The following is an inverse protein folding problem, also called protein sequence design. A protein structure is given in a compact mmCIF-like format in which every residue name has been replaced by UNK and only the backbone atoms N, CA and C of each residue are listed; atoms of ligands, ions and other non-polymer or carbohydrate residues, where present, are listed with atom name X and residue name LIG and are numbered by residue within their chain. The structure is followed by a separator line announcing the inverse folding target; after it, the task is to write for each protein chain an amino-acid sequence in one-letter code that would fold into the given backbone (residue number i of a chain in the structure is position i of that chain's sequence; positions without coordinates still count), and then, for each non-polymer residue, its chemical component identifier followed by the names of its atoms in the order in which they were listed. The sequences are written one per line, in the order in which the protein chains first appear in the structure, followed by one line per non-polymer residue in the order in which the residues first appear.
data_IF_453896645009
#
_entry.id   IF_453896645009
#
_cell.length_a   1.000
_cell.length_b   1.000
_cell.length_c   1.000
_cell.angle_alpha   90.00
_cell.angle_beta   90.00
_cell.angle_gamma   90.00
#
_symmetry.space_group_name_H-M   'P 1'
#
loop_
_entity.id
_entity.type
_entity.pdbx_description
1 polymer ?
#
# COMPACT_ATOMS: atom_id res chain seq x y z
N UNK A 1 2.24 3.23 2.73
CA UNK A 1 2.48 2.36 1.69
C UNK A 1 4.06 1.85 2.19
N UNK A 2 4.02 0.69 1.91
CA UNK A 2 5.80 0.28 2.76
C UNK A 2 6.81 0.43 1.81
N UNK A 3 6.79 0.42 0.43
CA UNK A 3 7.63 0.90 -0.61
C UNK A 3 7.68 1.95 -1.32
N UNK A 4 8.84 3.01 -1.42
CA UNK A 4 9.30 3.77 -2.43
C UNK A 4 10.39 3.42 -3.42
N UNK A 5 10.04 4.53 -4.21
CA UNK A 5 11.62 4.74 -5.27
C UNK A 5 12.24 5.94 -4.39
N UNK A 6 13.92 5.41 -4.52
CA UNK A 6 15.07 6.65 -4.45
C UNK A 6 15.14 7.32 -5.31
N UNK A 7 16.55 7.86 -5.66
CA UNK A 7 16.32 8.93 -6.28
C UNK A 7 17.20 8.05 -7.83
N UNK A 8 17.47 6.81 -7.73
CA UNK A 8 18.28 5.81 -8.30
C UNK A 8 17.15 4.95 -8.77
N UNK A 9 15.76 5.13 -8.73
CA UNK A 9 14.74 4.60 -9.22
C UNK A 9 14.49 3.43 -8.39
N UNK A 10 15.58 3.40 -7.19
CA UNK A 10 15.28 1.47 -6.90
C UNK A 10 14.30 1.18 -5.75
N UNK A 11 13.78 0.13 -5.78
CA UNK A 11 12.60 -0.06 -4.77
C UNK A 11 12.97 -0.41 -3.46
N UNK A 12 13.23 0.55 -2.21
CA UNK A 12 13.41 0.95 -1.47
C UNK A 12 12.18 0.42 0.11
N UNK A 13 12.42 -0.39 0.98
CA UNK A 13 11.44 -0.58 2.35
C UNK A 13 11.97 0.30 3.08
N UNK A 14 10.28 0.83 3.80
CA UNK A 14 10.45 1.83 4.79
C UNK A 14 10.89 1.46 5.89
N UNK A 15 11.23 0.20 5.70
CA UNK A 15 12.01 -0.79 7.29
C UNK A 15 13.49 -0.03 7.46
N UNK A 16 13.83 0.05 5.64
CA UNK A 16 15.46 0.04 5.58
C UNK A 16 15.81 1.23 5.11
N UNK A 17 14.71 2.16 4.91
CA UNK A 17 14.82 3.63 4.37
C UNK A 17 15.48 4.45 5.60
N UNK A 18 16.16 5.74 4.57
CA UNK A 18 16.90 6.93 5.63
C UNK A 18 16.29 8.06 5.60
N UNK A 19 16.08 8.63 6.96
CA UNK A 19 15.40 10.13 7.17
C UNK A 19 15.59 10.83 6.27
N UNK A 20 16.89 11.15 5.95
CA UNK A 20 17.89 11.94 4.94
C UNK A 20 17.49 11.92 3.57
N UNK A 21 16.99 10.77 3.03
CA UNK A 21 16.97 10.41 1.38
C UNK A 21 15.69 11.10 1.13
N UNK A 22 15.47 11.34 -0.04
CA UNK A 22 13.97 11.41 -0.63
C UNK A 22 13.50 10.64 -1.52
N UNK A 23 12.07 10.66 -1.52
CA UNK A 23 11.52 9.02 -1.96
C UNK A 23 10.60 9.54 -2.41
N UNK A 24 10.42 8.72 -3.71
CA UNK A 24 9.35 9.33 -4.32
C UNK A 24 7.92 7.88 -4.51
N UNK A 25 6.53 8.08 -4.87
CA UNK A 25 6.06 7.33 -5.08
C UNK A 25 6.18 6.17 -6.31
N UNK A 26 6.10 5.00 -6.04
CA UNK A 26 6.01 4.52 -7.49
C UNK A 26 4.82 4.32 -8.12
N UNK A 27 4.03 4.61 -7.77
CA UNK A 27 2.91 4.92 -9.22
C UNK A 27 2.75 5.63 -9.55
N UNK A 28 2.19 7.54 -8.84
CA UNK A 28 2.52 8.54 -9.24
C UNK A 28 3.89 9.38 -9.25
N UNK A 29 4.55 9.19 -8.77
CA UNK A 29 5.78 9.78 -8.84
C UNK A 29 6.30 10.42 -8.33
N UNK A 30 5.07 10.79 -7.49
CA UNK A 30 5.62 12.40 -6.83
C UNK A 30 6.17 11.86 -4.90
N UNK A 31 6.61 13.11 -4.94
CA UNK A 31 7.53 12.83 -3.23
C UNK A 31 6.73 12.34 -2.13
N UNK A 32 7.22 11.24 -1.37
CA UNK A 32 6.44 10.97 -0.28
C UNK A 32 7.41 10.80 0.97
N UNK A 33 7.00 10.90 2.23
CA UNK A 33 7.81 10.92 3.61
C UNK A 33 8.15 9.78 4.25
N UNK A 34 8.62 9.27 4.52
CA UNK A 34 9.00 8.53 5.64
C UNK A 34 8.44 8.57 6.90
N UNK A 35 7.80 7.92 7.26
CA UNK A 35 7.20 7.75 8.47
C UNK A 35 7.50 6.78 9.02
N UNK A 36 8.51 7.09 10.18
CA UNK A 36 8.73 6.09 11.80
C UNK A 36 8.67 6.73 12.93
N UNK A 37 7.66 5.56 14.25
CA UNK A 37 8.37 5.85 14.89
C UNK A 37 7.36 4.83 16.06
N UNK A 38 7.84 4.75 17.50
CA UNK A 38 7.41 3.82 18.75
C UNK A 38 6.21 3.30 17.95
N UNK A 39 5.13 4.03 17.84
CA UNK A 39 3.74 3.97 17.56
C UNK A 39 3.45 3.62 16.28
N UNK A 40 4.17 3.97 15.95
CA UNK A 40 3.76 3.84 14.28
C UNK A 40 4.62 2.85 13.47
N UNK A 41 4.26 1.80 12.58
CA UNK A 41 5.09 1.04 11.51
C UNK A 41 5.71 2.08 10.56
N UNK A 42 6.98 1.95 10.60
CA UNK A 42 7.92 2.01 9.59
C UNK A 42 6.63 2.17 7.54
N UNK A 43 6.71 3.26 7.43
CA UNK A 43 5.80 3.57 6.06
C UNK A 43 5.95 4.99 5.52
N UNK A 44 5.83 4.81 4.19
CA UNK A 44 6.02 6.15 3.25
C UNK A 44 4.64 6.88 2.80
N UNK A 45 4.40 7.63 3.24
CA UNK A 45 2.92 8.82 3.54
C UNK A 45 3.12 9.77 2.00
N UNK A 46 2.02 10.37 1.41
CA UNK A 46 2.14 11.55 1.07
C UNK A 46 1.67 12.74 1.81
N UNK A 47 2.54 13.75 1.09
CA UNK A 47 2.38 14.56 1.92
C UNK A 47 1.05 15.54 2.04
N UNK A 48 0.40 15.26 1.13
CA UNK A 48 -1.01 15.92 1.18
C UNK A 48 -1.81 14.93 0.50
N UNK A 49 -3.04 15.07 1.75
CA UNK A 49 -4.01 13.48 1.35
C UNK A 49 -4.65 14.13 0.31
N UNK A 50 -4.98 15.15 -0.23
CA UNK A 50 -5.40 15.62 -1.56
C UNK A 50 -4.93 14.71 -2.53
N UNK A 51 -3.28 14.37 -2.55
CA UNK A 51 -3.21 13.65 -3.57
C UNK A 51 -4.00 12.34 -4.07
N UNK A 52 -4.02 11.60 -5.24
CA UNK A 52 -4.91 10.78 -5.65
C UNK A 52 -4.47 9.85 -4.80
N UNK A 53 -5.17 8.53 -4.61
CA UNK A 53 -4.91 7.65 -3.88
C UNK A 53 -4.14 6.24 -4.86
N UNK A 54 -2.50 6.80 -4.57
CA UNK A 54 -1.76 6.07 -5.50
C UNK A 54 -1.78 4.79 -4.67
N UNK A 55 -2.57 4.41 -3.71
CA UNK A 55 -2.26 3.30 -3.61
C UNK A 55 -3.74 2.23 -3.11
N UNK A 56 -3.91 1.31 -4.20
CA UNK A 56 -5.10 0.21 -4.00
C UNK A 56 -4.39 -0.58 -3.08
N UNK A 57 -4.52 -0.47 -2.00
CA UNK A 57 -4.15 -1.03 -0.58
C UNK A 57 -4.05 -2.95 -0.94
N UNK A 58 -5.19 -3.01 -2.42
CA UNK A 58 -5.07 -4.29 -2.67
C UNK A 58 -4.98 -4.59 -4.28
N UNK A 59 -3.77 -5.65 -4.38
CA UNK A 59 -3.72 -5.87 -5.86
C UNK A 59 -4.09 -7.00 -6.35
N UNK A 60 -4.24 -7.16 -7.69
CA UNK A 60 -5.44 -7.83 -8.61
C UNK A 60 -5.10 -9.24 -7.59
N UNK A 61 -3.89 -10.13 -7.37
CA UNK A 61 -3.95 -10.85 -6.64
C UNK A 61 -4.41 -11.12 -5.12
N UNK A 62 -4.66 -9.96 -4.13
CA UNK A 62 -5.38 -10.14 -2.96
C UNK A 62 -6.59 -9.92 -3.00
N UNK A 63 -7.23 -9.07 -4.29
CA UNK A 63 -8.41 -9.55 -4.72
C UNK A 63 -9.39 -10.46 -5.34
N UNK A 64 -8.18 -11.05 -6.12
CA UNK A 64 -8.69 -12.79 -6.60
C UNK A 64 -8.79 -13.52 -5.28
N UNK A 65 -7.49 -13.51 -4.41
CA UNK A 65 -7.38 -14.29 -3.27
C UNK A 65 -9.36 -14.29 -2.58
N UNK A 66 -9.58 -12.83 -2.24
CA UNK A 66 -10.84 -12.34 -1.61
C UNK A 66 -11.92 -13.11 -2.61
N UNK A 67 -12.23 -13.05 -3.65
CA UNK A 67 -12.74 -13.60 -4.86
C UNK A 67 -12.97 -15.31 -4.42
N UNK A 68 -12.28 -16.01 -4.46
CA UNK A 68 -11.96 -17.33 -4.38
C UNK A 68 -12.21 -17.74 -3.03
N UNK A 69 -11.67 -17.15 -1.78
CA UNK A 69 -12.59 -16.96 -0.74
C UNK A 69 -14.02 -16.76 -0.20
N UNK A 70 -14.47 -15.79 -0.98
CA UNK A 70 -16.23 -15.87 -0.97
C UNK A 70 -16.71 -16.68 -1.43
N UNK A 71 -16.08 -16.99 -2.91
CA UNK A 71 -17.07 -18.18 -3.20
C UNK A 71 -17.08 -19.88 -2.61
N UNK A 72 -16.10 -19.92 -2.15
CA UNK A 72 -15.68 -20.67 -1.70
C UNK A 72 -17.03 -20.90 -0.04
N UNK A 73 -17.13 -19.55 0.56
CA UNK A 73 -17.86 -19.51 1.76
C UNK A 73 -19.30 -19.30 1.01
N UNK A 74 -19.68 -18.98 0.00
CA UNK A 74 -20.90 -19.24 -0.58
C UNK A 74 -21.45 -20.52 -1.11
N UNK A 75 -20.92 -21.13 -1.21
CA UNK A 75 -20.76 -22.57 -1.64
C UNK A 75 -21.81 -23.37 -0.08
N UNK A 76 -20.75 -22.88 1.14
CA UNK A 76 -21.34 -23.12 2.59
C UNK A 76 -22.75 -22.95 3.09
N UNK A 77 -23.10 -22.08 2.15
CA UNK A 77 -24.70 -21.51 2.81
C UNK A 77 -24.59 -20.50 2.78
N UNK A 78 -23.76 -19.91 3.33
CA UNK A 78 -23.57 -18.61 3.67
C UNK A 78 -23.79 -17.27 2.46
N UNK A 79 -24.22 -16.21 3.69
CA UNK A 79 -23.89 -14.86 3.02
C UNK A 79 -22.90 -14.07 3.18
N UNK A 80 -22.38 -13.66 2.16
CA UNK A 80 -21.16 -12.92 1.86
C UNK A 80 -21.15 -11.87 1.15
N UNK A 81 -20.21 -11.04 1.46
CA UNK A 81 -20.30 -9.57 0.92
C UNK A 81 -18.73 -9.31 0.66
N UNK A 82 -18.14 -8.56 -0.62
CA UNK A 82 -16.90 -8.07 -0.64
C UNK A 82 -16.93 -6.61 0.15
N UNK A 83 -16.04 -6.18 0.52
CA UNK A 83 -15.88 -4.70 0.89
C UNK A 83 -15.75 -4.10 -0.34
N UNK A 84 -16.30 -2.75 -0.97
CA UNK A 84 -16.23 -1.91 -1.94
C UNK A 84 -14.80 -1.36 -1.64
N UNK A 85 -14.12 -0.57 -2.55
CA UNK A 85 -12.82 -0.04 -2.97
C UNK A 85 -13.18 1.48 -3.04
#
# INVERSE_FOLDING_TARGET
MLVALNEEKERVLATTALRKTQYFCPVCGKQVILKRGLKVISHFAHKHLAEQKCFNNETIKHYKSKLILAQMIQQQGCKVEIEPF
#
